data_IF_828240912391
#
_entry.id   IF_828240912391
#
_cell.length_a   1.000
_cell.length_b   1.000
_cell.length_c   1.000
_cell.angle_alpha   90.00
_cell.angle_beta   90.00
_cell.angle_gamma   90.00
#
_symmetry.space_group_name_H-M   'P 1'
#
loop_
_entity.id
_entity.type
_entity.pdbx_description
1 polymer ?
#
# COMPACT_ATOMS: atom_id res chain seq x y z
N UNK A 1 -6.57 20.81 2.85
CA UNK A 1 -7.32 19.57 3.74
C UNK A 1 -7.34 19.26 5.05
N UNK A 2 -8.25 19.32 5.54
CA UNK A 2 -8.38 18.91 7.40
C UNK A 2 -8.49 17.81 7.23
N UNK A 3 -7.82 17.36 8.07
CA UNK A 3 -7.12 16.15 8.65
C UNK A 3 -7.77 15.96 9.73
N UNK A 4 -8.86 14.58 10.12
CA UNK A 4 -9.00 13.95 11.51
C UNK A 4 -8.68 12.71 11.69
N UNK A 5 -8.19 12.51 12.82
CA UNK A 5 -7.74 11.00 13.24
C UNK A 5 -9.16 10.27 13.81
N UNK A 6 -9.57 9.45 12.99
CA UNK A 6 -10.45 8.17 13.33
C UNK A 6 -10.56 6.92 14.06
N UNK A 7 -11.57 6.38 14.71
CA UNK A 7 -11.60 4.82 14.83
C UNK A 7 -12.45 4.30 14.42
N UNK A 8 -11.52 3.22 13.41
CA UNK A 8 -12.59 2.21 12.65
C UNK A 8 -13.05 1.22 13.73
N UNK A 9 -14.20 0.63 12.68
CA UNK A 9 -14.52 -0.96 13.65
C UNK A 9 -13.63 -2.10 14.09
N UNK A 10 -12.63 -1.72 13.47
CA UNK A 10 -11.30 -2.76 13.74
C UNK A 10 -10.99 -2.73 15.31
N UNK A 11 -10.98 -1.11 15.38
CA UNK A 11 -10.22 -0.71 16.86
C UNK A 11 -9.09 -0.02 16.20
N UNK A 12 -8.39 -0.22 14.91
CA UNK A 12 -7.12 0.76 14.19
C UNK A 12 -7.79 2.53 14.33
N UNK A 13 -6.59 2.93 14.15
CA UNK A 13 -6.95 4.36 13.50
C UNK A 13 -6.78 4.75 12.03
N UNK A 14 -7.02 5.54 11.64
CA UNK A 14 -7.31 6.08 10.06
C UNK A 14 -7.39 7.62 9.88
N UNK A 15 -6.89 8.24 9.00
CA UNK A 15 -7.32 9.44 8.65
C UNK A 15 -8.11 10.16 8.00
N UNK A 16 -9.36 10.82 8.04
CA UNK A 16 -10.96 11.55 7.44
C UNK A 16 -10.15 12.62 7.26
N UNK A 17 -10.60 12.64 5.82
CA UNK A 17 -10.12 13.58 5.14
C UNK A 17 -11.69 14.72 4.57
N UNK A 18 -12.15 15.28 5.68
CA UNK A 18 -13.44 16.18 5.59
C UNK A 18 -13.62 16.79 4.62
N UNK A 19 -13.28 17.46 3.79
CA UNK A 19 -13.93 18.28 2.57
C UNK A 19 -14.20 16.98 1.70
N UNK A 20 -13.72 15.58 1.38
CA UNK A 20 -13.58 14.67 0.92
C UNK A 20 -14.68 13.31 0.96
N UNK A 21 -15.43 13.79 2.65
CA UNK A 21 -15.96 12.84 3.26
C UNK A 21 -15.26 10.93 3.09
N UNK A 22 -13.75 11.35 2.98
CA UNK A 22 -13.19 9.84 2.75
C UNK A 22 -12.30 10.26 3.56
N UNK A 23 -11.84 8.65 3.56
CA UNK A 23 -10.94 7.83 5.12
C UNK A 23 -9.56 7.36 3.99
N UNK A 24 -8.01 7.30 4.71
CA UNK A 24 -7.29 6.81 3.88
C UNK A 24 -7.26 5.01 3.84
N UNK A 25 -8.57 4.55 4.69
CA UNK A 25 -8.99 3.01 5.33
C UNK A 25 -10.01 2.92 5.16
N UNK A 26 -10.64 1.54 5.32
CA UNK A 26 -11.79 1.68 5.27
C UNK A 26 -12.51 1.71 7.02
N UNK A 27 -13.38 2.30 6.81
CA UNK A 27 -13.81 2.44 8.29
C UNK A 27 -14.49 1.38 8.72
N UNK A 28 -14.49 -0.20 8.27
CA UNK A 28 -15.14 -1.06 8.47
C UNK A 28 -13.94 -1.72 9.06
N UNK A 29 -12.71 -1.44 9.02
CA UNK A 29 -11.31 -1.91 9.76
C UNK A 29 -10.18 -1.46 8.74
N UNK A 30 -9.20 -0.98 9.18
CA UNK A 30 -8.00 -0.60 8.14
C UNK A 30 -6.94 -1.64 8.35
N UNK A 31 -6.86 -2.38 9.01
CA UNK A 31 -6.01 -4.07 9.43
C UNK A 31 -6.61 -4.89 8.61
N UNK A 32 -8.04 -5.11 9.11
CA UNK A 32 -8.38 -5.79 7.99
C UNK A 32 -8.50 -5.93 6.60
N UNK A 33 -9.05 -5.22 6.03
CA UNK A 33 -9.03 -4.41 4.61
C UNK A 33 -7.58 -4.96 4.25
N UNK A 34 -6.35 -4.32 5.25
CA UNK A 34 -5.10 -4.49 4.97
C UNK A 34 -4.39 -5.91 4.47
N UNK A 35 -4.78 -6.48 5.40
CA UNK A 35 -4.51 -8.39 5.64
C UNK A 35 -5.29 -8.93 4.45
N UNK A 36 -6.90 -8.34 4.01
CA UNK A 36 -7.59 -9.49 3.52
C UNK A 36 -7.04 -8.67 1.97
N UNK A 37 -7.05 -7.59 1.45
CA UNK A 37 -6.64 -7.09 -0.09
C UNK A 37 -5.38 -7.38 -0.48
N UNK A 38 -4.18 -6.88 0.45
CA UNK A 38 -2.92 -6.99 0.27
C UNK A 38 -2.31 -7.87 0.52
N UNK A 39 -2.15 -8.65 1.55
CA UNK A 39 -1.56 -9.75 2.14
C UNK A 39 -1.76 -11.35 1.94
N UNK A 40 -3.61 -11.42 2.40
CA UNK A 40 -3.93 -12.60 1.39
C UNK A 40 -4.21 -12.75 0.26
N UNK A 41 -4.46 -11.78 -0.53
CA UNK A 41 -4.96 -12.18 -2.21
C UNK A 41 -3.28 -11.45 -2.73
N UNK A 42 -2.36 -10.67 -2.11
CA UNK A 42 -1.40 -10.33 -2.53
C UNK A 42 -0.17 -11.34 -2.48
N UNK A 43 0.56 -10.30 -1.06
CA UNK A 43 1.76 -11.23 -0.53
C UNK A 43 1.92 -12.90 -0.44
N UNK A 44 1.07 -13.62 0.15
CA UNK A 44 1.37 -14.50 0.46
C UNK A 44 1.27 -15.88 -0.94
N UNK A 45 1.10 -15.35 -2.26
CA UNK A 45 1.42 -15.77 -3.44
C UNK A 45 2.69 -15.90 -3.78
N UNK A 46 3.63 -15.24 -3.17
CA UNK A 46 5.07 -15.10 -3.04
C UNK A 46 5.76 -16.24 -1.96
N UNK A 47 5.17 -16.72 -1.61
CA UNK A 47 5.66 -17.60 -0.31
C UNK A 47 7.59 -18.31 -0.09
N UNK A 48 8.34 -17.53 0.15
CA UNK A 48 9.59 -18.46 -0.01
C UNK A 48 10.34 -17.59 -0.76
N UNK A 49 10.25 -16.34 -1.32
CA UNK A 49 10.90 -15.75 -2.29
C UNK A 49 11.21 -14.35 -2.03
N UNK A 50 12.07 -14.03 -2.49
CA UNK A 50 12.39 -12.82 -2.92
C UNK A 50 10.65 -11.09 -3.55
N UNK A 51 10.98 -10.22 -3.16
CA UNK A 51 9.81 -9.99 -3.65
C UNK A 51 10.05 -8.97 -3.60
N UNK A 52 10.22 -8.18 -4.96
CA UNK A 52 9.96 -5.92 -5.00
C UNK A 52 8.58 -6.02 -5.31
N UNK A 53 8.10 -5.19 -4.15
CA UNK A 53 6.82 -4.64 -4.03
C UNK A 53 6.67 -2.93 -4.12
N UNK A 54 5.87 -2.35 -5.25
CA UNK A 54 5.48 -1.23 -5.33
C UNK A 54 4.12 -0.73 -4.65
N UNK A 55 4.24 0.47 -4.20
CA UNK A 55 2.48 0.25 -3.18
C UNK A 55 2.63 1.81 -3.62
N UNK A 56 0.98 2.08 -4.14
CA UNK A 56 0.42 3.43 -4.89
C UNK A 56 -0.50 3.68 -3.45
N UNK A 57 0.39 5.03 -3.09
CA UNK A 57 -0.15 5.61 -2.19
C UNK A 57 0.42 5.15 -0.58
N UNK A 58 1.73 5.55 0.13
CA UNK A 58 2.14 4.95 1.00
C UNK A 58 1.40 5.23 2.34
N UNK A 59 0.66 6.43 2.77
CA UNK A 59 -0.06 7.04 3.26
C UNK A 59 0.59 6.58 4.87
N UNK A 60 -0.08 6.42 5.34
CA UNK A 60 0.61 6.11 7.21
C UNK A 60 1.35 4.73 7.41
N UNK A 61 1.43 4.14 6.35
CA UNK A 61 2.75 3.39 6.45
C UNK A 61 1.98 1.55 6.53
N UNK A 62 0.77 1.87 7.01
CA UNK A 62 -0.31 0.49 7.49
C UNK A 62 0.12 -0.70 6.52
N UNK A 63 0.02 -1.01 5.03
CA UNK A 63 0.51 -1.93 4.52
C UNK A 63 1.75 -2.49 4.41
N UNK A 64 2.88 -1.45 4.64
CA UNK A 64 3.99 -1.50 4.51
C UNK A 64 4.47 -2.22 6.09
N UNK A 65 4.42 -1.83 7.33
CA UNK A 65 4.38 -2.56 8.36
C UNK A 65 3.50 -4.09 8.47
N UNK A 66 2.19 -4.12 8.02
CA UNK A 66 1.91 -5.36 8.17
C UNK A 66 2.68 -6.57 7.31
N UNK A 67 3.02 -6.04 5.61
CA UNK A 67 3.83 -6.69 4.81
C UNK A 67 5.17 -6.92 5.35
N UNK A 68 5.75 -6.13 6.80
CA UNK A 68 7.06 -6.50 7.52
C UNK A 68 6.56 -7.60 8.30
N UNK A 69 5.83 -7.25 9.30
CA UNK A 69 5.37 -8.49 10.18
C UNK A 69 5.55 -9.51 9.01
N UNK A 70 4.17 -9.81 8.04
CA UNK A 70 4.07 -10.90 7.70
C UNK A 70 5.21 -11.79 6.95
N UNK A 71 6.02 -10.66 5.92
CA UNK A 71 7.28 -11.72 5.51
C UNK A 71 7.93 -12.23 6.17
N UNK A 72 8.24 -11.89 7.28
CA UNK A 72 9.03 -13.51 8.58
C UNK A 72 8.49 -14.18 8.55
N UNK A 73 6.90 -14.35 8.76
CA UNK A 73 6.18 -15.83 8.54
C UNK A 73 5.99 -15.99 7.40
N UNK A 74 6.50 -15.76 6.34
CA UNK A 74 6.17 -16.34 4.97
C UNK A 74 7.62 -15.93 4.12
N UNK A 75 8.87 -16.40 5.22
CA UNK A 75 10.08 -16.51 4.90
C UNK A 75 10.52 -15.72 3.60
N UNK A 76 10.20 -14.65 3.30
CA UNK A 76 10.79 -13.66 1.97
C UNK A 76 11.43 -12.53 2.47
N UNK A 77 12.04 -12.26 1.34
CA UNK A 77 13.32 -11.43 1.33
C UNK A 77 12.55 -9.72 0.20
N UNK A 78 12.09 -8.81 0.86
CA UNK A 78 11.35 -7.96 0.41
C UNK A 78 11.88 -6.32 0.16
N UNK A 79 11.81 -6.08 -0.88
CA UNK A 79 12.25 -4.71 -1.75
C UNK A 79 11.06 -3.65 -1.59
N UNK A 80 10.88 -3.24 -0.31
CA UNK A 80 9.32 -2.19 -0.76
C UNK A 80 9.58 -0.62 -1.17
N UNK A 81 9.09 -0.38 -2.37
CA UNK A 81 8.38 1.06 -2.37
C UNK A 81 7.29 1.70 -2.49
N UNK A 82 7.32 2.35 -1.19
CA UNK A 82 6.18 3.32 -1.17
C UNK A 82 6.37 4.69 -1.79
N UNK A 83 5.03 5.05 -2.56
CA UNK A 83 4.83 6.17 -3.12
C UNK A 83 3.63 7.49 -2.44
N UNK A 84 3.96 7.84 -2.29
CA UNK A 84 3.05 9.10 -1.86
C UNK A 84 3.50 10.44 -2.04
N UNK A 85 2.67 10.86 -2.87
CA UNK A 85 2.47 12.54 -3.40
C UNK A 85 2.62 13.57 -1.76
N UNK A 86 1.85 13.13 -0.71
CA UNK A 86 1.40 14.17 0.13
C UNK A 86 1.69 13.52 1.39
N UNK A 87 2.97 13.26 2.01
CA UNK A 87 3.20 12.69 3.20
C UNK A 87 2.50 13.27 4.59
N UNK A 88 2.14 11.55 5.26
CA UNK A 88 1.30 12.31 6.81
C UNK A 88 2.20 13.05 7.28
N UNK A 89 1.55 13.57 8.49
CA UNK A 89 2.77 14.29 9.47
C UNK A 89 3.33 13.71 10.43
N UNK A 90 4.25 13.67 11.03
CA UNK A 90 5.26 13.14 12.08
C UNK A 90 3.67 12.60 13.40
N UNK A 91 3.23 14.04 14.02
CA UNK A 91 1.92 13.93 14.60
C UNK A 91 0.79 13.33 14.54
N UNK A 92 0.81 12.98 13.03
CA UNK A 92 -0.52 11.99 12.83
C UNK A 92 0.26 10.15 12.92
N UNK A 93 1.25 10.44 12.27
CA UNK A 93 1.93 9.11 13.00
C UNK A 93 1.79 8.94 14.04
N UNK A 94 2.53 9.74 15.01
CA UNK A 94 2.19 9.50 16.36
C UNK A 94 0.63 8.83 16.57
N UNK A 95 -0.44 9.06 16.36
CA UNK A 95 -1.66 9.02 16.35
C UNK A 95 -1.92 8.08 16.05
N UNK A 96 -1.17 6.92 15.08
CA UNK A 96 -1.56 6.05 14.61
C UNK A 96 -1.35 4.62 15.75
N UNK A 97 -2.45 3.70 16.30
CA UNK A 97 -2.65 2.58 17.10
C UNK A 97 -1.69 1.53 16.35
N UNK A 98 -1.33 0.95 15.34
CA UNK A 98 -0.80 -0.24 14.68
C UNK A 98 -0.21 -0.92 15.46
N UNK A 99 0.73 -0.54 16.17
CA UNK A 99 1.53 -1.51 16.52
C UNK A 99 0.62 -2.01 17.76
N UNK A 100 0.15 -1.34 18.58
CA UNK A 100 -0.87 -2.19 19.87
C UNK A 100 -1.81 -2.87 18.94
N UNK A 101 -2.34 -2.78 17.70
CA UNK A 101 -3.75 -3.32 17.49
C UNK A 101 -3.63 -4.70 16.65
N UNK A 102 -1.78 -4.51 16.64
CA UNK A 102 -1.23 -5.82 15.51
C UNK A 102 -0.41 -6.54 16.59
N UNK A 103 -0.75 -6.40 18.41
CA UNK A 103 0.27 -6.73 19.01
C UNK A 103 2.05 -6.80 18.73
N UNK A 104 2.47 -5.73 18.03
CA UNK A 104 3.65 -5.89 17.33
C UNK A 104 4.32 -4.87 18.10
N UNK A 105 4.40 -4.68 19.40
CA UNK A 105 5.44 -4.13 20.57
C UNK A 105 6.82 -3.76 20.24
N UNK A 106 7.66 -5.12 20.00
CA UNK A 106 8.76 -5.47 19.39
C UNK A 106 9.11 -5.24 18.12
N UNK A 107 8.44 -4.63 17.30
CA UNK A 107 8.68 -3.99 16.35
C UNK A 107 8.36 -2.65 16.42
N UNK A 108 8.01 -2.07 17.49
CA UNK A 108 7.79 -0.42 17.00
C UNK A 108 8.66 0.50 17.12
N UNK A 109 9.98 -0.16 17.14
CA UNK A 109 10.86 0.73 16.81
C UNK A 109 11.59 0.41 15.17
N UNK A 110 10.64 -0.34 14.32
CA UNK A 110 10.69 -0.89 12.96
C UNK A 110 9.58 0.58 12.05
N UNK A 111 8.07 1.21 12.87
CA UNK A 111 7.27 1.33 12.51
C UNK A 111 8.09 2.85 12.64
N UNK A 112 8.45 3.19 13.74
CA UNK A 112 8.84 4.73 14.10
C UNK A 112 10.22 5.07 12.43
N UNK A 113 11.19 4.05 12.50
CA UNK A 113 12.13 4.01 11.48
C UNK A 113 11.75 4.16 9.99
N UNK A 114 10.43 3.55 9.77
CA UNK A 114 9.61 3.68 8.41
C UNK A 114 9.22 5.16 7.83
N UNK A 115 8.78 5.56 9.31
CA UNK A 115 8.09 6.97 8.90
C UNK A 115 9.48 7.64 9.25
N UNK A 116 10.42 7.76 9.92
CA UNK A 116 11.75 9.00 10.44
C UNK A 116 12.73 8.88 9.04
N UNK A 117 12.66 8.03 8.32
CA UNK A 117 13.64 7.66 7.20
C UNK A 117 13.57 8.51 6.21
N UNK A 118 14.32 9.08 5.23
CA UNK A 118 14.41 10.18 4.80
C UNK A 118 13.42 9.46 3.07
N UNK A 119 12.92 10.51 2.58
CA UNK A 119 12.41 10.37 1.10
C UNK A 119 13.30 10.15 0.24
N UNK A 120 13.28 9.11 -0.76
CA UNK A 120 13.94 9.00 -2.27
C UNK A 120 15.16 8.28 -1.62
N UNK A 121 15.41 8.04 -0.24
CA UNK A 121 16.39 7.10 0.47
C UNK A 121 16.17 5.65 0.34
N UNK A 122 17.23 4.93 -0.04
CA UNK A 122 16.72 3.40 0.67
C UNK A 122 17.32 3.22 1.74
N UNK A 123 16.66 2.32 2.70
CA UNK A 123 16.74 2.07 3.86
C UNK A 123 16.60 0.25 4.26
N UNK A 124 17.71 0.15 5.31
CA UNK A 124 17.62 -0.96 5.57
C UNK A 124 17.01 -1.63 7.00
N UNK A 125 15.77 -1.91 6.90
CA UNK A 125 14.58 -2.24 7.98
C UNK A 125 15.04 -3.64 9.01
N UNK A 126 15.36 -4.60 8.49
CA UNK A 126 16.09 -5.80 8.51
C UNK A 126 17.12 -6.42 7.50
N UNK A 127 17.20 -7.42 8.15
CA UNK A 127 17.93 -8.67 7.08
C UNK A 127 17.31 -8.65 5.70
N UNK A 128 16.16 -8.63 5.60
CA UNK A 128 15.62 -9.17 4.58
C UNK A 128 14.82 -8.09 4.65
N UNK A 129 14.25 -7.24 4.89
CA UNK A 129 13.63 -5.72 4.07
C UNK A 129 14.54 -4.25 4.25
N UNK A 130 14.22 -4.32 3.05
CA UNK A 130 14.21 -2.73 2.28
C UNK A 130 13.17 -2.04 2.54
N UNK A 131 13.55 -0.40 2.61
CA UNK A 131 12.29 0.12 2.27
C UNK A 131 12.72 1.20 1.52
N UNK A 132 12.42 1.65 0.60
CA UNK A 132 12.47 3.36 -0.15
C UNK A 132 11.07 3.93 -0.19
N UNK A 133 10.85 5.61 0.31
CA UNK A 133 10.04 5.99 0.40
C UNK A 133 10.12 6.92 -0.82
N UNK A 134 9.07 7.22 -1.91
CA UNK A 134 9.32 8.04 -2.62
C UNK A 134 8.51 8.92 -2.64
N UNK A 135 8.52 10.67 -2.50
CA UNK A 135 7.68 11.53 -3.02
C UNK A 135 7.61 11.96 -4.03
N UNK A 136 6.38 11.56 -4.83
CA UNK A 136 6.31 11.50 -5.79
C UNK A 136 4.59 11.58 -6.30
N UNK A 137 4.31 12.40 -7.63
CA UNK A 137 3.35 11.59 -7.87
C UNK A 137 3.04 10.46 -8.73
N UNK A 138 2.06 9.85 -8.96
CA UNK A 138 1.50 8.42 -9.21
C UNK A 138 1.72 8.56 -10.94
N UNK A 139 1.41 9.45 -11.77
CA UNK A 139 1.82 9.45 -13.46
C UNK A 139 3.49 10.10 -13.34
N UNK A 140 4.14 10.47 -12.28
CA UNK A 140 5.65 10.44 -12.42
C UNK A 140 6.70 8.96 -12.47
N UNK A 141 5.57 7.87 -12.00
CA UNK A 141 6.21 6.34 -11.98
C UNK A 141 6.31 6.11 -13.63
N UNK A 142 7.90 5.50 -13.78
CA UNK A 142 8.59 5.37 -14.80
C UNK A 142 9.16 3.81 -14.65
N UNK A 143 9.16 3.24 -14.22
CA UNK A 143 9.48 1.79 -13.79
C UNK A 143 9.06 1.06 -14.60
N UNK A 144 10.16 0.26 -15.16
CA UNK A 144 9.78 -0.92 -16.29
C UNK A 144 10.36 -2.24 -15.48
N UNK A 145 9.30 -3.38 -15.32
CA UNK A 145 9.75 -4.73 -15.15
C UNK A 145 10.79 -5.09 -14.04
N UNK A 146 10.35 -3.79 -13.19
CA UNK A 146 10.90 -3.99 -11.90
C UNK A 146 10.35 -4.86 -10.57
N UNK A 147 8.53 -4.54 -10.52
CA UNK A 147 7.94 -5.16 -9.51
C UNK A 147 6.98 -6.73 -9.52
N UNK A 148 7.52 -7.45 -8.64
CA UNK A 148 6.53 -8.41 -8.49
C UNK A 148 4.72 -8.28 -8.13
N UNK A 149 5.06 -7.43 -7.34
CA UNK A 149 3.69 -7.06 -6.60
C UNK A 149 3.53 -5.66 -6.32
N UNK A 150 2.25 -5.08 -6.63
CA UNK A 150 1.71 -4.06 -7.03
C UNK A 150 0.88 -3.71 -6.16
N UNK A 151 0.51 -2.90 -4.73
CA UNK A 151 -0.39 -2.41 -3.63
C UNK A 151 -1.06 -1.47 -4.50
N UNK A 152 -2.16 -1.34 -4.65
CA UNK A 152 -2.77 0.18 -5.51
C UNK A 152 -3.67 0.42 -4.53
N UNK A 153 -3.45 1.26 -3.65
CA UNK A 153 -3.97 1.88 -2.71
C UNK A 153 -4.31 3.09 -2.29
N UNK A 154 -4.41 4.27 -3.83
CA UNK A 154 -4.94 5.31 -3.92
C UNK A 154 -6.14 5.46 -3.36
N UNK A 155 -6.18 6.78 -3.07
CA UNK A 155 -7.93 7.37 -2.90
C UNK A 155 -9.10 6.73 -4.09
N UNK A 156 -10.00 6.38 -3.29
CA UNK A 156 -11.43 6.09 -4.31
C UNK A 156 -11.69 6.95 -5.37
N UNK A 157 -12.01 6.29 -6.27
CA UNK A 157 -12.62 6.87 -8.12
C UNK A 157 -13.55 7.96 -7.72
N UNK A 158 -14.50 8.40 -6.70
CA UNK A 158 -15.22 8.94 -6.10
C UNK A 158 -14.59 10.61 -6.03
N UNK A 159 -13.43 10.45 -5.98
CA UNK A 159 -12.82 12.06 -5.46
C UNK A 159 -11.57 12.27 -6.20
N UNK A 160 -10.98 11.07 -6.72
CA UNK A 160 -9.72 11.39 -7.53
C UNK A 160 -9.81 10.02 -9.03
N UNK A 161 -10.71 10.19 -9.47
CA UNK A 161 -10.91 9.66 -10.79
C UNK A 161 -10.19 9.46 -12.04
N UNK A 162 -8.89 10.38 -11.70
CA UNK A 162 -7.43 10.37 -13.15
C UNK A 162 -6.81 9.50 -12.24
N UNK A 163 -6.79 9.19 -10.95
CA UNK A 163 -5.78 7.90 -11.01
C UNK A 163 -5.69 6.68 -10.92
N UNK A 164 -7.14 6.32 -11.34
CA UNK A 164 -8.09 5.12 -11.73
C UNK A 164 -7.87 5.47 -13.21
N UNK A 165 -7.15 6.13 -14.26
CA UNK A 165 -7.56 5.97 -15.22
C UNK A 165 -6.67 5.15 -16.07
N UNK A 166 -6.88 4.36 -17.33
CA UNK A 166 -6.03 3.75 -18.06
C UNK A 166 -4.73 4.53 -18.32
N UNK A 167 -4.24 5.37 -18.57
CA UNK A 167 -2.77 5.99 -18.57
C UNK A 167 -1.65 5.67 -17.15
N UNK A 168 -2.56 5.56 -15.91
CA UNK A 168 -2.18 4.79 -14.62
C UNK A 168 -1.93 3.43 -14.77
N UNK A 169 -2.99 2.97 -14.87
CA UNK A 169 -2.57 1.29 -15.00
C UNK A 169 -1.93 1.09 -15.85
N UNK A 170 -1.97 1.89 -17.29
CA UNK A 170 -0.42 1.38 -18.07
C UNK A 170 0.98 1.32 -17.75
N UNK A 171 0.99 2.55 -16.94
CA UNK A 171 2.34 2.85 -15.90
C UNK A 171 2.62 1.67 -14.99
N UNK A 172 1.49 0.88 -14.19
CA UNK A 172 1.51 -0.16 -13.18
C UNK A 172 1.74 -1.44 -14.17
N UNK A 173 1.15 -1.62 -15.49
CA UNK A 173 1.93 -2.88 -15.96
C UNK A 173 3.11 -2.71 -16.64
N UNK A 174 3.34 -1.62 -16.84
CA UNK A 174 4.83 -1.40 -17.27
C UNK A 174 5.76 -1.59 -16.28
N UNK A 175 5.98 -1.22 -14.88
CA UNK A 175 6.31 -1.45 -13.78
C UNK A 175 5.99 -2.87 -13.06
N UNK A 176 5.45 -3.72 -13.40
CA UNK A 176 4.68 -5.07 -13.43
C UNK A 176 6.39 -6.00 -14.01
N UNK A 177 6.87 -6.69 -13.71
CA UNK A 177 7.76 -7.74 -14.22
C UNK A 177 6.77 -9.01 -14.55
N UNK A 178 7.02 -9.67 -16.00
CA UNK A 178 6.22 -10.69 -16.35
C UNK A 178 5.41 -11.43 -15.01
N UNK A 179 4.35 -11.59 -15.56
CA UNK A 179 3.54 -12.79 -14.37
C UNK A 179 3.39 -11.96 -13.04
N UNK A 180 3.54 -10.71 -13.06
CA UNK A 180 3.76 -9.70 -11.76
C UNK A 180 2.14 -9.48 -11.48
N UNK A 181 1.79 -9.34 -9.96
CA UNK A 181 0.40 -9.21 -9.80
C UNK A 181 0.17 -7.98 -9.20
N UNK A 182 -1.31 -7.65 -9.66
CA UNK A 182 -1.56 -6.16 -8.66
C UNK A 182 -2.76 -6.49 -8.35
N UNK A 183 -3.43 -5.84 -6.83
CA UNK A 183 -3.89 -5.67 -6.35
C UNK A 183 -4.47 -4.87 -5.46
N UNK A 184 -5.83 -4.73 -4.99
CA UNK A 184 -6.52 -3.25 -5.09
C UNK A 184 -7.63 -3.57 -4.59
N UNK A 185 -7.93 -2.30 -3.54
CA UNK A 185 -9.52 -3.18 -2.70
C UNK A 185 -10.95 -2.29 -3.78
N UNK A 186 -10.76 -1.88 -4.80
CA UNK A 186 -11.53 -1.60 -5.44
C UNK A 186 -12.07 -2.31 -6.78
N UNK A 187 -13.22 -2.52 -6.52
CA UNK A 187 -13.81 -3.56 -7.20
C UNK A 187 -15.10 -3.06 -8.65
N UNK A 188 -14.73 -1.57 -8.36
CA UNK A 188 -15.64 -1.09 -9.62
C UNK A 188 -15.56 -1.65 -10.73
N UNK A 189 -16.72 -1.29 -11.63
CA UNK A 189 -16.41 -1.71 -13.19
C UNK A 189 -15.85 -1.08 -14.04
N UNK A 190 -15.50 0.29 -13.53
CA UNK A 190 -14.84 1.62 -14.40
C UNK A 190 -13.06 1.01 -14.13
N UNK A 191 -12.61 0.74 -12.90
CA UNK A 191 -11.14 -0.47 -12.71
C UNK A 191 -11.23 -0.95 -13.72
N UNK A 192 -11.97 -2.36 -13.28
CA UNK A 192 -12.14 -3.32 -14.28
C UNK A 192 -11.57 -2.98 -15.74
N UNK A 193 -12.13 -2.13 -16.23
CA UNK A 193 -12.27 -1.97 -17.76
C UNK A 193 -11.06 -1.14 -17.99
N UNK A 194 -10.76 -0.79 -17.26
CA UNK A 194 -8.80 0.23 -17.34
C UNK A 194 -8.22 -1.31 -17.47
N UNK A 195 -7.94 -1.51 -16.63
CA UNK A 195 -7.01 -2.68 -16.27
C UNK A 195 -7.37 -3.91 -17.48
N UNK A 196 -8.56 -4.10 -18.19
CA UNK A 196 -8.82 -5.08 -19.69
C UNK A 196 -8.12 -3.87 -20.33
N UNK A 197 -8.12 -3.26 -20.57
CA UNK A 197 -7.89 -1.96 -21.98
C UNK A 197 -5.81 -2.24 -22.01
N UNK A 198 -5.08 -2.35 -20.69
CA UNK A 198 -4.43 -2.65 -20.69
C UNK A 198 -3.39 -4.31 -20.66
N UNK A 199 -4.00 -5.16 -20.75
CA UNK A 199 -3.56 -6.08 -21.31
C UNK A 199 -3.86 -7.24 -20.60
N UNK A 200 -4.34 -6.84 -18.43
CA UNK A 200 -4.21 -7.57 -17.98
C UNK A 200 -5.98 -8.29 -17.93
N UNK A 201 -5.35 -10.34 -18.09
CA UNK A 201 -6.71 -10.52 -17.25
C UNK A 201 -7.12 -10.66 -16.30
N UNK A 202 -8.32 -10.55 -15.85
CA UNK A 202 -8.67 -10.74 -13.92
C UNK A 202 -8.15 -12.24 -13.55
N UNK A 203 -7.69 -12.51 -12.82
CA UNK A 203 -7.61 -13.70 -11.52
C UNK A 203 -8.87 -12.94 -10.65
N UNK A 204 -9.86 -13.68 -10.91
CA UNK A 204 -10.72 -13.83 -9.37
C UNK A 204 -10.95 -14.30 -8.40
N UNK A 205 -10.16 -13.43 -7.56
CA UNK A 205 -10.56 -13.50 -6.19
C UNK A 205 -11.85 -12.58 -5.11
N UNK A 206 -12.95 -12.79 -5.70
CA UNK A 206 -14.08 -12.47 -5.15
C UNK A 206 -14.75 -13.45 -4.32
N UNK A 207 -14.47 -13.88 -3.04
CA UNK A 207 -15.54 -13.90 -1.83
C UNK A 207 -15.14 -13.79 -1.03
#
# INVERSE_FOLDING_TARGET
MEREIIQTLDGSTTIHLKEWDECYHSKHGAIQEAQHVFIKNGLTLFENKSVSILEIGFGTGLNAFITFLESKKLYQSIDYVGVEAYPVSAEEVLSMNYVAELNAEKEAMIFQKMHESNWNEQIKLSENFMLTKRKQFFDAIDDIEKFDLIYFDAFGYRVQPELWSTAIFQKMHNALKPQGKLVTYAARGVVKRSMIEVGRSEEHTSE
#
